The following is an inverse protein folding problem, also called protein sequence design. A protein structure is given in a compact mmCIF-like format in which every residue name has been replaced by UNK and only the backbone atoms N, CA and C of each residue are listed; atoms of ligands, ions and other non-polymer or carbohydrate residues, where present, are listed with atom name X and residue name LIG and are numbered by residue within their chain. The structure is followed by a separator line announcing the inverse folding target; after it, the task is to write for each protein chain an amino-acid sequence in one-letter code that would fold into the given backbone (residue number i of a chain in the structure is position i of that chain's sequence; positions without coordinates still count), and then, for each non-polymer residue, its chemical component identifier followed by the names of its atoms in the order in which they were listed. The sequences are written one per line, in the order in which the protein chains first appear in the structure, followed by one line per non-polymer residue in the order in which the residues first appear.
data_IF_803566555056
#
_entry.id   IF_803566555056
#
_cell.length_a   1.000
_cell.length_b   1.000
_cell.length_c   1.000
_cell.angle_alpha   90.00
_cell.angle_beta   90.00
_cell.angle_gamma   90.00
#
_symmetry.space_group_name_H-M   'P 1'
#
loop_
_entity.id
_entity.type
_entity.pdbx_description
1 polymer ?
#
# COMPACT_ATOMS: atom_id res chain seq x y z
N UNK A 1 -7.06 4.56 20.61
CA UNK A 1 -5.85 5.23 20.24
C UNK A 1 -6.14 6.72 21.57
N UNK A 2 -6.79 7.39 20.61
CA UNK A 2 -7.09 9.06 20.57
C UNK A 2 -7.18 8.86 21.84
N UNK A 3 -8.21 8.29 23.03
CA UNK A 3 -8.77 8.55 24.15
C UNK A 3 -7.34 8.92 24.80
N UNK A 4 -6.63 7.33 24.87
CA UNK A 4 -5.29 7.36 25.66
C UNK A 4 -4.08 8.10 25.13
N UNK A 5 -4.13 9.02 24.10
CA UNK A 5 -3.68 10.08 23.99
C UNK A 5 -3.93 11.43 24.70
N UNK A 6 -5.27 11.37 24.28
CA UNK A 6 -5.98 12.75 25.44
C UNK A 6 -5.64 12.83 26.78
N UNK A 7 -5.81 11.35 27.52
CA UNK A 7 -5.30 11.00 28.68
C UNK A 7 -3.76 11.53 29.11
N UNK A 8 -2.64 11.35 28.27
CA UNK A 8 -1.72 11.87 28.37
C UNK A 8 -1.02 13.33 27.75
N UNK A 9 -2.22 14.14 27.39
CA UNK A 9 -2.35 15.84 27.10
C UNK A 9 -2.03 15.70 25.38
N UNK A 10 -1.87 14.62 25.08
CA UNK A 10 -2.09 14.48 23.59
C UNK A 10 -2.85 14.63 22.39
N UNK A 11 -3.51 15.99 22.16
CA UNK A 11 -4.88 15.72 21.18
C UNK A 11 -4.68 15.55 19.96
N UNK A 12 -5.44 15.03 18.95
CA UNK A 12 -5.34 14.75 17.31
C UNK A 12 -6.26 15.21 16.39
N UNK A 13 -6.00 16.35 15.58
CA UNK A 13 -7.09 16.11 14.36
C UNK A 13 -6.93 15.20 13.29
N UNK A 14 -8.10 14.25 13.20
CA UNK A 14 -8.48 13.38 12.17
C UNK A 14 -8.35 13.88 10.91
N UNK A 15 -7.67 13.42 9.80
CA UNK A 15 -7.85 13.70 8.79
C UNK A 15 -8.15 12.49 7.21
N UNK A 16 -9.21 12.33 7.18
CA UNK A 16 -9.70 11.18 5.92
C UNK A 16 -9.45 11.45 4.89
N UNK A 17 -8.66 10.62 3.96
CA UNK A 17 -8.04 10.24 3.01
C UNK A 17 -8.66 9.53 1.99
N UNK A 18 -9.26 10.04 0.94
CA UNK A 18 -10.33 8.75 0.09
C UNK A 18 -8.97 7.65 -0.49
N UNK A 19 -9.47 6.35 -0.55
CA UNK A 19 -7.97 4.91 -0.97
C UNK A 19 -7.69 5.54 -2.05
N UNK A 20 -6.41 5.75 -2.26
CA UNK A 20 -5.56 6.03 -3.82
C UNK A 20 -4.96 7.27 -3.31
N UNK A 21 -5.06 8.00 -3.16
CA UNK A 21 -4.61 9.27 -2.99
C UNK A 21 -4.29 10.08 -1.54
N UNK A 22 -3.09 9.90 -1.22
CA UNK A 22 -2.22 10.22 -0.20
C UNK A 22 -0.93 11.32 -0.28
N UNK A 23 -1.52 12.11 -1.06
CA UNK A 23 0.05 13.92 -1.21
C UNK A 23 0.75 13.81 0.16
N UNK A 24 -0.41 14.09 1.18
CA UNK A 24 0.29 13.99 2.44
C UNK A 24 1.15 13.28 2.87
N UNK A 25 1.09 11.66 2.96
CA UNK A 25 2.01 10.78 2.73
C UNK A 25 3.32 11.09 2.07
N UNK A 26 3.54 11.11 0.58
CA UNK A 26 4.22 11.47 -0.18
C UNK A 26 4.98 12.57 0.24
N UNK A 27 4.01 13.69 0.58
CA UNK A 27 4.93 15.17 1.03
C UNK A 27 5.13 14.80 2.61
N UNK A 28 5.33 13.86 3.39
CA UNK A 28 6.07 13.63 4.46
C UNK A 28 4.85 14.66 5.71
N UNK A 29 4.06 14.99 5.05
CA UNK A 29 3.22 16.36 5.90
C UNK A 29 2.21 15.20 7.04
N UNK A 30 2.26 14.23 7.23
CA UNK A 30 1.64 13.61 8.29
C UNK A 30 2.27 13.09 9.77
N UNK A 31 1.95 13.88 10.79
CA UNK A 31 2.38 13.82 11.99
C UNK A 31 2.02 12.46 12.50
N UNK A 32 0.95 11.51 12.70
CA UNK A 32 0.56 10.52 12.89
C UNK A 32 0.14 10.13 11.61
N UNK A 33 -0.06 8.61 11.01
CA UNK A 33 -0.30 7.96 10.22
C UNK A 33 -1.15 6.57 10.55
N UNK A 34 -2.31 6.63 11.18
CA UNK A 34 -2.90 4.85 11.52
C UNK A 34 -2.40 4.30 10.69
N UNK A 35 -2.60 3.04 11.09
CA UNK A 35 -1.96 1.67 10.26
C UNK A 35 -3.19 1.29 9.84
N UNK A 36 -4.19 1.50 8.27
CA UNK A 36 -4.94 1.39 7.60
C UNK A 36 -4.01 0.14 7.17
N UNK A 37 -5.08 -0.85 6.45
CA UNK A 37 -4.44 -2.81 6.09
C UNK A 37 -3.54 -1.62 4.52
N UNK A 38 -3.46 -0.97 4.03
CA UNK A 38 -2.63 -0.32 2.83
C UNK A 38 -1.15 0.31 3.49
N UNK A 39 -1.18 0.81 4.99
CA UNK A 39 0.06 1.04 5.45
C UNK A 39 0.70 0.37 6.04
N UNK A 40 0.22 -0.89 7.02
CA UNK A 40 1.47 -1.95 7.73
C UNK A 40 0.55 -2.69 7.59
N UNK A 41 -0.61 -3.48 7.00
CA UNK A 41 -1.31 -4.61 7.21
C UNK A 41 -1.03 -5.45 6.26
N UNK A 42 0.04 -5.74 5.71
CA UNK A 42 0.21 -6.38 4.12
C UNK A 42 0.15 -7.40 4.91
N UNK A 43 -0.26 -9.09 4.76
CA UNK A 43 0.52 -9.99 5.34
C UNK A 43 1.72 -10.48 5.01
N UNK A 44 2.56 -11.13 6.10
CA UNK A 44 3.63 -11.64 5.91
C UNK A 44 3.41 -13.46 5.17
N UNK A 45 3.90 -13.35 4.14
CA UNK A 45 4.86 -14.80 3.46
C UNK A 45 6.02 -14.69 4.51
N UNK A 46 5.66 -15.63 5.39
CA UNK A 46 6.87 -16.47 6.19
C UNK A 46 8.61 -16.80 5.98
N UNK A 47 7.93 -17.25 4.12
CA UNK A 47 9.38 -17.22 3.33
C UNK A 47 10.21 -15.85 2.93
N UNK A 48 9.40 -15.26 3.10
CA UNK A 48 10.18 -13.30 3.03
C UNK A 48 10.15 -12.28 4.04
N UNK A 49 10.90 -12.60 4.89
CA UNK A 49 10.64 -11.47 6.34
C UNK A 49 11.18 -10.55 5.62
N UNK A 50 12.54 -10.89 4.99
CA UNK A 50 13.55 -9.55 4.92
C UNK A 50 13.02 -8.83 4.28
N UNK A 51 12.56 -8.93 2.83
CA UNK A 51 11.97 -8.25 2.04
C UNK A 51 10.77 -6.92 2.86
N UNK A 52 10.40 -7.59 3.76
CA UNK A 52 9.02 -6.53 4.28
C UNK A 52 9.54 -5.61 5.23
N UNK A 53 10.54 -6.43 6.05
CA UNK A 53 11.38 -5.79 6.83
C UNK A 53 12.15 -4.35 6.38
N UNK A 54 12.85 -4.33 5.47
CA UNK A 54 13.74 -3.60 4.62
C UNK A 54 12.86 -2.82 3.90
N UNK A 55 11.74 -3.03 3.77
CA UNK A 55 10.40 -2.09 2.55
C UNK A 55 10.13 -1.25 3.86
N UNK A 56 9.91 -1.73 5.21
CA UNK A 56 9.57 -0.31 6.00
C UNK A 56 10.77 0.35 6.82
N UNK A 57 11.83 -0.44 7.03
CA UNK A 57 12.56 0.20 7.98
C UNK A 57 14.21 0.87 7.62
N UNK A 58 14.56 0.17 6.16
CA UNK A 58 15.76 0.57 5.04
C UNK A 58 15.75 1.97 5.39
N UNK A 59 16.94 2.26 5.66
CA UNK A 59 17.17 3.82 4.93
C UNK A 59 16.29 3.88 3.43
N UNK A 60 15.57 4.98 3.37
CA UNK A 60 15.01 5.50 2.02
C UNK A 60 15.15 6.91 1.85
N UNK A 61 15.33 6.98 0.61
CA UNK A 61 15.06 8.67 0.46
C UNK A 61 13.18 9.18 0.33
N UNK A 62 13.32 10.17 0.29
CA UNK A 62 11.73 10.39 0.44
C UNK A 62 11.35 10.34 -1.47
N UNK A 63 12.32 10.15 -2.28
CA UNK A 63 11.13 9.69 -3.51
C UNK A 63 11.52 8.25 -3.79
N UNK A 64 11.91 7.97 -2.97
CA UNK A 64 11.13 6.03 -3.07
C UNK A 64 9.77 5.86 -2.52
N UNK A 65 9.18 6.98 -1.77
CA UNK A 65 8.28 6.93 -1.50
C UNK A 65 6.91 7.33 -1.75
N UNK A 66 7.86 8.22 -2.60
CA UNK A 66 6.73 8.76 -3.83
C UNK A 66 6.88 7.94 -4.96
N UNK A 67 7.73 7.61 -5.07
CA UNK A 67 7.46 6.16 -5.87
C UNK A 67 6.93 4.79 -6.10
N UNK A 68 6.48 4.54 -4.65
CA UNK A 68 6.25 3.58 -3.90
C UNK A 68 7.00 2.56 -3.49
N UNK A 69 8.23 2.81 -3.94
CA UNK A 69 9.51 1.74 -3.60
C UNK A 69 9.76 2.09 -2.60
N UNK A 70 9.82 2.18 -1.28
CA UNK A 70 9.48 1.91 0.42
C UNK A 70 8.24 2.32 0.99
N UNK A 71 8.01 1.57 2.20
CA UNK A 71 6.71 1.75 3.25
C UNK A 71 7.65 2.61 4.39
N UNK A 72 8.80 3.03 4.03
CA UNK A 72 9.01 3.45 5.68
C UNK A 72 8.44 4.84 5.49
N UNK A 73 7.03 4.95 6.00
CA UNK A 73 6.76 5.87 6.33
C UNK A 73 7.04 7.16 7.48
N UNK A 74 8.12 6.27 8.45
CA UNK A 74 8.50 7.09 9.52
C UNK A 74 10.01 8.32 9.25
N UNK A 75 9.84 7.80 8.09
CA UNK A 75 11.22 8.63 7.38
C UNK A 75 12.50 7.95 8.43
N UNK A 76 12.63 6.81 8.70
CA UNK A 76 13.73 6.54 9.40
C UNK A 76 15.27 6.11 8.59
N UNK A 77 15.81 7.19 9.22
CA UNK A 77 17.48 7.21 8.55
C UNK A 77 18.40 6.44 9.37
N UNK A 78 18.75 5.30 9.20
CA UNK A 78 19.61 4.97 10.85
C UNK A 78 20.57 3.59 9.87
N UNK A 79 22.08 3.65 9.57
CA UNK A 79 22.92 3.04 9.70
C UNK A 79 22.93 1.88 10.21
N UNK A 80 22.97 1.95 11.62
CA UNK A 80 22.52 0.69 12.42
C UNK A 80 21.47 -0.37 11.94
N UNK A 81 20.55 -0.18 11.99
CA UNK A 81 19.24 -0.34 11.37
C UNK A 81 19.73 -1.34 9.87
N UNK A 82 20.10 -0.32 9.25
CA UNK A 82 20.41 -1.05 8.14
C UNK A 82 21.85 -1.95 7.91
N UNK A 83 22.50 -2.30 9.05
CA UNK A 83 23.56 -2.96 9.11
C UNK A 83 22.80 -4.18 9.37
N UNK A 84 21.66 -4.44 9.87
CA UNK A 84 21.03 -5.72 10.72
C UNK A 84 20.38 -6.01 9.53
N UNK A 85 19.72 -5.02 9.00
CA UNK A 85 19.29 -6.11 7.74
C UNK A 85 19.95 -6.58 6.46
N UNK A 86 21.53 -5.78 6.28
CA UNK A 86 22.23 -5.95 5.79
C UNK A 86 22.66 -7.99 6.15
N UNK A 87 22.68 -7.72 7.28
CA UNK A 87 23.37 -8.99 8.05
C UNK A 87 22.22 -10.13 7.78
N UNK A 88 20.95 -9.93 8.12
CA UNK A 88 19.83 -10.59 7.95
C UNK A 88 19.79 -11.00 6.63
N UNK A 89 20.26 -10.26 5.31
CA UNK A 89 20.13 -10.78 3.94
C UNK A 89 21.77 -11.61 3.61
N UNK A 90 22.83 -11.27 3.81
CA UNK A 90 24.06 -11.99 3.61
C UNK A 90 23.87 -13.38 4.41
N UNK A 91 23.79 -13.54 5.11
CA UNK A 91 23.96 -14.96 6.27
C UNK A 91 22.30 -15.60 6.67
N UNK A 92 22.79 -16.88 6.98
CA UNK A 92 21.71 -18.11 7.36
C UNK A 92 22.11 -18.11 8.80
N UNK A 93 20.69 -18.99 8.60
CA UNK A 93 20.87 -19.96 10.18
C UNK A 93 21.21 -19.14 11.63
N UNK A 94 21.80 -19.09 12.67
CA UNK A 94 22.26 -18.62 13.80
C UNK A 94 22.22 -17.20 13.33
N UNK A 95 22.90 -16.80 12.67
CA UNK A 95 23.40 -15.53 12.11
C UNK A 95 22.40 -14.55 11.61
N UNK A 96 21.34 -15.26 11.13
CA UNK A 96 20.33 -14.43 10.75
C UNK A 96 19.54 -14.14 11.73
N UNK A 97 19.11 -15.09 12.47
CA UNK A 97 18.13 -14.67 14.04
C UNK A 97 18.80 -13.71 14.76
N UNK A 98 20.18 -13.75 14.94
CA UNK A 98 20.86 -12.43 15.94
C UNK A 98 20.55 -11.15 15.04
N UNK A 99 20.79 -11.27 13.93
CA UNK A 99 20.37 -10.21 13.34
C UNK A 99 19.02 -9.50 13.01
N UNK A 100 17.97 -10.56 12.85
CA UNK A 100 16.70 -10.11 13.30
C UNK A 100 16.65 -9.67 14.62
N UNK A 101 17.02 -10.49 15.93
CA UNK A 101 16.36 -9.93 17.23
C UNK A 101 17.08 -8.83 17.54
N UNK A 102 18.40 -8.26 17.40
CA UNK A 102 18.99 -6.92 16.98
C UNK A 102 18.13 -6.27 16.79
N UNK A 103 18.21 -6.38 15.48
CA UNK A 103 16.81 -5.49 14.92
C UNK A 103 15.48 -5.22 15.67
N UNK A 104 14.85 -6.37 16.21
CA UNK A 104 13.74 -6.00 17.03
C UNK A 104 14.23 -5.65 17.88
N UNK A 105 14.93 -6.02 18.54
CA UNK A 105 15.29 -5.10 19.84
C UNK A 105 15.50 -3.53 20.16
N UNK A 106 16.34 -3.04 18.81
CA UNK A 106 16.29 -1.59 18.66
C UNK A 106 14.98 -1.11 18.21
N UNK A 107 14.33 -1.43 17.32
CA UNK A 107 13.34 -0.78 16.92
C UNK A 107 12.14 -1.05 17.88
N UNK A 108 11.73 -2.01 18.72
CA UNK A 108 10.94 -1.82 19.64
C UNK A 108 11.04 -1.22 21.48
N UNK A 109 12.55 -1.12 21.69
CA UNK A 109 12.84 -0.64 22.60
C UNK A 109 13.60 0.57 22.83
N UNK A 110 14.25 1.18 21.56
CA UNK A 110 14.90 2.18 21.40
C UNK A 110 14.71 3.19 20.28
N UNK A 111 14.19 2.97 19.23
CA UNK A 111 13.88 3.54 18.27
C UNK A 111 12.39 4.08 18.53
N UNK A 112 11.88 3.21 18.39
CA UNK A 112 10.26 3.39 18.76
C UNK A 112 9.77 4.07 17.44
N UNK A 113 9.98 3.67 15.98
CA UNK A 113 9.32 4.35 14.92
C UNK A 113 7.81 4.34 14.72
N UNK A 114 7.34 3.29 15.21
CA UNK A 114 6.05 2.77 15.04
C UNK A 114 5.28 2.31 15.78
N UNK A 115 4.15 2.41 16.41
CA UNK A 115 3.42 1.69 17.56
C UNK A 115 2.25 0.60 16.78
N UNK A 116 3.05 -0.48 17.64
CA UNK A 116 2.35 -1.68 16.72
C UNK A 116 1.21 -1.79 18.32
N UNK A 117 0.38 -1.76 17.47
CA UNK A 117 -0.85 -1.89 18.00
C UNK A 117 -1.79 -3.15 17.83
N UNK A 118 -1.54 -3.38 16.85
CA UNK A 118 -2.68 -5.39 16.86
C UNK A 118 -2.30 -5.93 15.46
N UNK A 119 -2.36 -7.19 15.96
CA UNK A 119 -1.90 -8.18 14.80
C UNK A 119 -3.15 -8.77 14.45
N UNK A 120 -3.79 -7.90 13.53
CA UNK A 120 -5.17 -8.61 13.29
C UNK A 120 -5.68 -9.93 12.50
N UNK A 121 -6.43 -10.77 13.17
CA UNK A 121 -7.03 -11.86 12.23
C UNK A 121 -8.03 -11.69 11.22
N UNK A 122 -7.67 -11.76 9.81
CA UNK A 122 -8.51 -11.51 8.91
C UNK A 122 -9.45 -12.75 8.76
N UNK A 123 -10.69 -12.72 8.73
CA UNK A 123 -11.40 -13.18 8.54
C UNK A 123 -12.49 -12.99 7.64
N UNK A 124 -13.27 -14.35 6.69
CA UNK A 124 -14.25 -13.76 5.43
C UNK A 124 -15.14 -14.35 5.84
N UNK A 125 -16.92 -14.31 5.86
CA UNK A 125 -17.54 -15.07 6.19
C UNK A 125 -18.19 -15.57 4.34
N UNK A 126 -17.96 -16.39 4.22
CA UNK A 126 -18.81 -17.01 2.45
C UNK A 126 -19.69 -18.10 3.21
N UNK A 127 -20.47 -18.26 1.85
CA UNK A 127 -21.46 -19.72 1.88
C UNK A 127 -20.51 -20.67 1.21
N UNK A 128 -20.93 -21.74 1.55
CA UNK A 128 -20.20 -23.15 0.36
C UNK A 128 -20.22 -22.98 -0.97
N UNK A 129 -21.13 -22.22 -1.36
CA UNK A 129 -21.26 -21.69 -2.70
C UNK A 129 -20.27 -21.42 -3.69
N UNK A 130 -19.06 -20.71 -2.68
CA UNK A 130 -18.05 -19.54 -3.11
C UNK A 130 -16.28 -20.48 -2.94
N UNK A 131 -16.10 -19.79 -3.55
CA UNK A 131 -14.36 -20.29 -3.45
C UNK A 131 -13.79 -18.92 -3.36
N UNK A 132 -12.94 -19.16 -2.19
CA UNK A 132 -11.83 -18.03 -1.92
C UNK A 132 -10.89 -17.91 -2.79
N UNK A 133 -10.58 -17.00 -3.20
CA UNK A 133 -9.09 -16.34 -3.68
C UNK A 133 -8.18 -15.82 -2.53
N UNK A 134 -6.98 -15.67 -2.55
CA UNK A 134 -6.38 -14.70 -2.17
C UNK A 134 -5.59 -14.44 -3.06
N UNK A 135 -4.80 -12.80 -2.85
CA UNK A 135 -4.15 -12.02 -3.92
C UNK A 135 -2.88 -12.66 -3.56
N UNK A 136 -1.85 -12.10 -4.42
CA UNK A 136 -0.62 -12.83 -4.08
C UNK A 136 0.43 -11.92 -2.73
N UNK A 137 -0.30 -10.84 -2.56
CA UNK A 137 -0.07 -10.74 -0.84
C UNK A 137 -0.70 -10.38 0.02
N UNK A 138 -1.90 -12.10 0.16
CA UNK A 138 -2.58 -12.46 1.06
C UNK A 138 -3.85 -11.86 1.62
N UNK A 139 -3.66 -9.90 1.07
CA UNK A 139 -4.56 -9.10 2.14
C UNK A 139 -5.99 -8.72 1.65
N UNK A 140 -6.13 -9.39 0.12
CA UNK A 140 -7.23 -9.05 -0.71
C UNK A 140 -7.88 -10.35 -0.60
N UNK A 141 -9.11 -11.09 -0.35
CA UNK A 141 -9.47 -12.19 -0.28
C UNK A 141 -10.75 -11.80 -0.80
N UNK A 142 -11.00 -12.32 -2.29
CA UNK A 142 -12.51 -12.08 -2.80
C UNK A 142 -13.08 -13.24 -3.11
N UNK A 143 -14.01 -13.62 -3.19
CA UNK A 143 -15.05 -14.81 -3.15
C UNK A 143 -15.24 -15.02 -4.73
N UNK A 144 -15.32 -15.82 -5.48
CA UNK A 144 -15.99 -16.53 -6.73
C UNK A 144 -17.25 -17.06 -6.32
N UNK A 145 -18.57 -17.22 -6.93
CA UNK A 145 -19.04 -18.12 -6.83
C UNK A 145 -18.61 -19.54 -7.45
N UNK A 146 -18.77 -20.74 -7.18
CA UNK A 146 -18.69 -21.78 -8.00
C UNK A 146 -19.85 -21.89 -8.85
N UNK A 147 -19.61 -22.02 -9.93
CA UNK A 147 -20.19 -22.77 -11.09
C UNK A 147 -21.16 -21.06 -11.57
N UNK A 148 -20.86 -20.05 -11.90
CA UNK A 148 -21.30 -19.03 -12.01
C UNK A 148 -21.03 -18.82 -13.68
N UNK A 149 -21.42 -19.57 -14.60
CA UNK A 149 -21.74 -19.09 -15.93
C UNK A 149 -22.26 -17.15 -15.68
N UNK A 150 -20.97 -16.53 -16.92
CA UNK A 150 -21.52 -15.50 -17.02
C UNK A 150 -22.37 -15.34 -17.56
N UNK A 151 -23.71 -14.95 -17.61
CA UNK A 151 -25.06 -15.11 -18.30
C UNK A 151 -25.03 -13.95 -19.08
N UNK A 152 -24.47 -13.37 -20.07
CA UNK A 152 -24.78 -12.73 -20.97
C UNK A 152 -26.54 -12.32 -21.42
N UNK A 153 -26.75 -11.09 -20.64
CA UNK A 153 -28.01 -11.48 -21.26
C UNK A 153 -28.11 -11.74 -22.68
N UNK A 154 -29.37 -12.40 -23.29
CA UNK A 154 -29.43 -12.97 -24.94
C UNK A 154 -29.80 -12.14 -25.34
N UNK A 155 -30.18 -10.57 -25.18
CA UNK A 155 -29.42 -9.17 -25.76
C UNK A 155 -28.64 -8.87 -25.85
N UNK A 156 -28.24 -8.10 -26.79
CA UNK A 156 -26.95 -7.36 -27.10
C UNK A 156 -27.92 -5.65 -25.96
N UNK A 157 -27.19 -5.63 -24.99
CA UNK A 157 -27.26 -3.82 -23.89
C UNK A 157 -27.22 -2.79 -25.41
N UNK A 158 -28.20 -2.54 -25.90
CA UNK A 158 -27.93 -1.30 -26.90
C UNK A 158 -27.09 -0.35 -26.45
N UNK A 159 -26.10 -0.66 -25.96
CA UNK A 159 -24.57 0.27 -25.81
C UNK A 159 -24.08 0.59 -27.06
N UNK A 160 -23.84 1.80 -26.98
CA UNK A 160 -22.97 2.40 -28.34
C UNK A 160 -21.60 1.27 -28.11
N UNK A 161 -21.17 0.86 -29.24
CA UNK A 161 -19.93 -0.30 -29.58
C UNK A 161 -18.64 1.05 -29.52
N UNK A 162 -17.97 0.05 -28.55
CA UNK A 162 -16.92 0.58 -27.77
C UNK A 162 -16.12 1.45 -29.18
N UNK A 163 -15.85 0.56 -29.99
CA UNK A 163 -15.05 0.93 -31.11
C UNK A 163 -15.62 2.33 -31.83
N UNK A 164 -16.64 2.57 -31.74
CA UNK A 164 -17.27 4.21 -32.53
C UNK A 164 -17.13 4.95 -31.02
N UNK A 165 -17.41 4.94 -29.70
CA UNK A 165 -17.28 5.72 -28.68
C UNK A 165 -15.65 5.72 -28.66
N UNK A 166 -14.39 5.41 -28.87
CA UNK A 166 -13.26 5.34 -28.99
C UNK A 166 -13.27 6.10 -30.09
N UNK A 167 -13.34 6.45 -30.92
CA UNK A 167 -13.06 6.78 -32.30
C UNK A 167 -13.82 8.30 -32.20
N UNK A 168 -15.16 8.81 -31.91
CA UNK A 168 -15.53 9.58 -31.54
C UNK A 168 -14.62 10.81 -30.20
N UNK A 169 -14.09 10.03 -28.81
CA UNK A 169 -13.49 10.40 -28.39
C UNK A 169 -12.17 10.80 -28.76
N UNK A 170 -11.49 10.06 -29.73
CA UNK A 170 -10.24 9.94 -30.03
C UNK A 170 -10.37 11.10 -31.11
N UNK A 171 -11.47 11.26 -31.99
CA UNK A 171 -11.55 12.90 -33.03
C UNK A 171 -11.50 14.29 -31.82
N UNK A 172 -12.81 13.91 -30.81
CA UNK A 172 -13.06 14.88 -30.13
C UNK A 172 -11.71 15.54 -29.06
N UNK A 173 -10.52 14.62 -29.09
CA UNK A 173 -9.10 15.03 -28.84
C UNK A 173 -8.64 15.82 -29.35
N UNK A 174 -8.86 14.81 -30.53
CA UNK A 174 -7.75 16.12 -31.72
C UNK A 174 -8.37 17.18 -31.90
N UNK A 175 -9.25 17.46 -32.09
CA UNK A 175 -10.24 18.63 -32.37
C UNK A 175 -9.71 19.51 -31.09
N UNK A 176 -9.93 19.44 -30.01
CA UNK A 176 -9.37 19.86 -29.14
C UNK A 176 -7.93 20.51 -29.04
N UNK A 177 -7.46 19.73 -29.40
CA UNK A 177 -5.55 19.82 -29.58
C UNK A 177 -5.07 20.53 -30.67
N UNK A 178 -5.62 20.68 -31.97
CA UNK A 178 -5.97 21.11 -32.41
C UNK A 178 -6.65 22.80 -32.81
N UNK A 179 -7.38 23.00 -32.02
CA UNK A 179 -7.79 24.16 -31.38
C UNK A 179 -7.10 24.99 -30.48
N UNK A 180 -6.20 24.09 -29.38
CA UNK A 180 -5.55 24.34 -28.53
C UNK A 180 -4.25 25.34 -29.58
N UNK A 181 -3.65 24.53 -30.26
CA UNK A 181 -2.33 24.56 -31.18
C UNK A 181 -2.94 26.17 -31.57
N UNK A 182 -3.66 25.90 -32.71
CA UNK A 182 -4.49 27.43 -33.31
C UNK A 182 -4.61 28.51 -32.59
N UNK A 183 -4.88 28.54 -31.29
CA UNK A 183 -5.26 29.69 -30.77
C UNK A 183 -3.84 29.84 -29.70
N UNK A 184 -2.90 29.23 -29.41
CA UNK A 184 -1.81 29.37 -28.37
C UNK A 184 -0.93 29.31 -29.50
N UNK A 185 -1.24 29.29 -30.81
CA UNK A 185 0.11 29.63 -31.70
C UNK A 185 1.40 29.01 -31.55
N UNK A 186 1.23 27.61 -31.28
CA UNK A 186 2.43 26.92 -30.57
C UNK A 186 2.33 26.11 -31.96
N UNK A 187 3.65 26.68 -32.58
CA UNK A 187 4.45 25.74 -33.58
C UNK A 187 5.26 24.44 -33.40
#
# INVERSE_FOLDING_TARGET
MEDAAHQIGCDFDNVYHAAGIWPDIQAGALRILEASAFSVGVPLEESNVWAYLSSYYKTADKWALIQSRTRNFPFLTNSTIDGYLFDAYVNNGTRKQEAYNDLQYDIQNILCPLLFTIQPMTGIGHSKEWEVHTNYWGSDAWITQTDWEWQYPPGVIPGYSIQILGAFSTLAMMGIIYVIIRKKKIK
#
